data_IF_426739634241
#
_entry.id   IF_426739634241
#
_cell.length_a   1.000
_cell.length_b   1.000
_cell.length_c   1.000
_cell.angle_alpha   90.00
_cell.angle_beta   90.00
_cell.angle_gamma   90.00
#
_symmetry.space_group_name_H-M   'P 1'
#
loop_
_entity.id
_entity.type
_entity.pdbx_description
1 polymer ?
#
# COMPACT_ATOMS: atom_id res chain seq x y z
N UNK A 1 25.72 35.54 2.82
CA UNK A 1 26.09 34.95 1.77
C UNK A 1 25.00 34.13 1.07
N UNK A 2 24.34 34.30 0.07
CA UNK A 2 23.02 33.66 -0.91
C UNK A 2 23.61 32.90 -1.53
N UNK A 3 23.51 31.31 -1.30
CA UNK A 3 23.76 30.42 -1.99
C UNK A 3 22.54 29.42 -2.86
N UNK A 4 22.65 30.42 -3.83
CA UNK A 4 22.21 29.86 -5.25
C UNK A 4 20.58 28.74 -5.13
N UNK A 5 19.37 29.51 -5.14
CA UNK A 5 18.35 28.49 -5.05
C UNK A 5 18.41 28.17 -6.69
N UNK A 6 18.70 27.23 -7.65
CA UNK A 6 18.81 26.83 -8.54
C UNK A 6 17.84 25.74 -8.81
N UNK A 7 16.88 25.78 -9.99
CA UNK A 7 16.28 24.67 -10.81
C UNK A 7 16.04 23.63 -10.61
N UNK A 8 15.59 23.18 -9.38
CA UNK A 8 15.07 21.69 -9.16
C UNK A 8 13.35 21.74 -8.40
N UNK A 9 12.90 23.01 -8.16
CA UNK A 9 11.51 23.18 -7.89
C UNK A 9 10.40 22.72 -8.61
N UNK A 10 9.89 21.29 -8.08
CA UNK A 10 8.41 20.81 -8.37
C UNK A 10 7.65 21.83 -7.88
N UNK A 11 7.09 22.45 -8.97
CA UNK A 11 5.58 23.61 -8.91
C UNK A 11 4.90 22.65 -7.89
N UNK A 12 4.87 23.35 -6.44
CA UNK A 12 3.96 22.68 -4.99
C UNK A 12 2.83 23.35 -6.13
N UNK A 13 2.08 22.12 -5.87
CA UNK A 13 0.75 22.12 -6.42
C UNK A 13 -0.53 21.69 -5.99
N UNK A 14 -0.20 20.59 -5.04
CA UNK A 14 -0.87 19.81 -4.68
C UNK A 14 -1.42 20.42 -3.24
N UNK A 15 -2.69 20.81 -3.39
CA UNK A 15 -3.41 21.24 -1.65
C UNK A 15 -4.02 20.14 -1.13
N UNK A 16 -4.36 20.10 0.18
CA UNK A 16 -4.68 18.83 1.01
C UNK A 16 -6.05 17.78 0.52
N UNK A 17 -6.63 18.71 -0.83
CA UNK A 17 -7.66 17.56 -1.25
C UNK A 17 -7.58 16.67 -2.06
N UNK A 18 -5.96 17.23 -3.26
CA UNK A 18 -5.31 16.13 -3.80
C UNK A 18 -4.57 15.62 -3.17
N UNK A 19 -4.03 15.50 -2.17
CA UNK A 19 -2.53 14.75 -0.96
C UNK A 19 -3.88 13.46 -0.87
N UNK A 20 -4.70 13.81 -0.44
CA UNK A 20 -5.98 12.95 0.78
C UNK A 20 -6.16 12.32 -0.41
N UNK A 21 -6.50 12.39 -1.80
CA UNK A 21 -7.34 11.53 -2.86
C UNK A 21 -5.97 10.90 -3.84
N UNK A 22 -5.11 11.45 -3.57
CA UNK A 22 -3.75 10.62 -4.19
C UNK A 22 -3.37 9.49 -2.89
N UNK A 23 -3.30 9.48 -1.75
CA UNK A 23 -3.17 9.14 -0.86
C UNK A 23 -3.95 7.72 -0.32
N UNK A 24 -5.59 8.21 -0.68
CA UNK A 24 -6.12 7.04 -0.62
C UNK A 24 -6.03 6.16 -1.68
N UNK A 25 -6.08 6.70 -2.99
CA UNK A 25 -5.55 5.77 -4.38
C UNK A 25 -4.29 5.24 -4.38
N UNK A 26 -3.39 5.51 -3.57
CA UNK A 26 -2.07 5.41 -3.33
C UNK A 26 -2.57 3.80 -2.32
N UNK A 27 -3.34 3.62 -1.27
CA UNK A 27 -3.99 3.18 -0.34
C UNK A 27 -4.34 1.88 -1.13
N UNK A 28 -5.76 2.41 -1.73
CA UNK A 28 -6.31 1.56 -2.60
C UNK A 28 -5.80 1.28 -3.28
N UNK A 29 -5.19 -0.36 -3.37
CA UNK A 29 -4.40 -1.25 -4.33
C UNK A 29 -4.55 -3.17 -4.34
N UNK A 30 -3.73 -3.73 -4.34
CA UNK A 30 -4.61 -5.12 -4.69
C UNK A 30 -5.14 -5.72 -3.50
N UNK A 31 -4.70 -5.43 -2.00
CA UNK A 31 -4.95 -6.34 -0.93
C UNK A 31 -6.69 -6.12 -0.70
N UNK A 32 -7.36 -5.14 -0.98
CA UNK A 32 -8.87 -4.94 -1.08
C UNK A 32 -9.29 -6.43 -2.13
N UNK A 33 -8.52 -6.04 -3.66
CA UNK A 33 -9.15 -6.35 -4.93
C UNK A 33 -8.62 -8.09 -4.67
N UNK A 34 -7.71 -8.46 -3.81
CA UNK A 34 -7.20 -10.26 -3.96
C UNK A 34 -7.44 -10.67 -2.67
N UNK A 35 -6.89 -10.03 -1.56
CA UNK A 35 -6.74 -10.74 -0.73
C UNK A 35 -8.64 -10.86 0.75
N UNK A 36 -9.51 -10.21 0.44
CA UNK A 36 -10.79 -10.82 0.68
C UNK A 36 -11.29 -11.81 1.09
N UNK A 37 -10.67 -12.37 0.05
CA UNK A 37 -11.32 -14.48 -0.12
C UNK A 37 -10.40 -14.87 0.70
N UNK A 38 -9.33 -14.78 0.72
CA UNK A 38 -7.97 -15.68 1.79
C UNK A 38 -8.58 -15.07 3.02
N UNK A 39 -8.78 -13.51 3.40
CA UNK A 39 -9.44 -13.49 4.52
C UNK A 39 -10.78 -13.67 5.47
N UNK A 40 -11.57 -14.07 4.27
CA UNK A 40 -13.13 -14.62 4.72
C UNK A 40 -12.68 -16.01 4.87
N UNK A 41 -11.77 -16.33 4.28
CA UNK A 41 -11.61 -18.05 4.90
C UNK A 41 -10.65 -18.08 6.51
N UNK A 42 -10.52 -17.14 6.91
CA UNK A 42 -10.42 -16.95 7.99
C UNK A 42 -10.92 -16.23 9.54
N UNK A 43 -11.64 -15.09 8.83
CA UNK A 43 -12.34 -14.53 9.74
C UNK A 43 -14.10 -14.73 9.51
N UNK A 44 -14.03 -15.69 8.39
CA UNK A 44 -15.54 -16.03 7.62
C UNK A 44 -16.79 -14.44 7.55
N UNK A 45 -18.00 -14.30 8.24
CA UNK A 45 -18.56 -13.58 7.77
C UNK A 45 -18.00 -12.20 9.13
N UNK A 46 -17.04 -12.52 9.82
CA UNK A 46 -16.78 -10.99 10.54
C UNK A 46 -15.03 -10.48 9.73
N UNK A 47 -14.92 -10.79 8.34
CA UNK A 47 -13.84 -10.36 7.60
C UNK A 47 -13.80 -8.70 7.57
N UNK A 48 -15.11 -8.09 7.85
CA UNK A 48 -14.92 -6.61 7.79
C UNK A 48 -14.36 -6.01 9.50
N UNK A 49 -14.38 -7.17 10.27
CA UNK A 49 -13.85 -6.60 11.75
C UNK A 49 -12.58 -6.76 11.60
N UNK A 50 -11.92 -7.79 10.98
CA UNK A 50 -10.20 -7.77 10.57
C UNK A 50 -9.78 -6.46 9.79
N UNK A 51 -10.59 -6.18 9.01
CA UNK A 51 -9.85 -4.23 8.11
C UNK A 51 -10.51 -3.66 9.35
N UNK A 52 -10.96 -3.65 10.38
CA UNK A 52 -11.74 -2.65 11.31
C UNK A 52 -10.27 -2.75 12.67
N UNK A 53 -9.84 -3.92 12.66
CA UNK A 53 -8.72 -3.97 13.25
C UNK A 53 -7.35 -3.87 12.82
N UNK A 54 -7.30 -3.91 11.76
CA UNK A 54 -5.89 -4.12 10.88
C UNK A 54 -5.90 -2.30 10.67
N UNK A 55 -6.88 -1.73 10.42
CA UNK A 55 -6.97 -0.34 10.28
C UNK A 55 -6.78 0.42 11.47
N UNK A 56 -7.30 -0.13 12.76
CA UNK A 56 -6.75 0.23 14.13
C UNK A 56 -5.32 0.17 14.63
N UNK A 57 -4.87 -0.78 14.08
CA UNK A 57 -3.28 -0.95 14.11
C UNK A 57 -2.25 -0.38 13.03
N UNK A 58 -2.87 -0.04 12.13
CA UNK A 58 -2.02 1.00 10.95
C UNK A 58 -2.23 2.46 11.73
N UNK A 59 -3.92 2.58 12.15
CA UNK A 59 -3.44 4.05 13.09
C UNK A 59 -2.49 4.57 14.26
N UNK A 60 -2.21 3.80 14.80
CA UNK A 60 -1.16 3.71 15.85
C UNK A 60 0.45 3.97 15.31
N UNK A 61 0.50 3.49 13.95
CA UNK A 61 1.72 3.77 13.63
C UNK A 61 1.57 5.11 12.46
N UNK A 62 0.41 5.08 12.23
CA UNK A 62 0.37 6.56 11.26
C UNK A 62 0.04 8.00 12.04
N UNK A 63 -0.27 7.53 13.67
CA UNK A 63 0.48 9.15 14.16
C UNK A 63 1.36 9.49 14.37
N UNK A 64 2.17 8.06 14.24
CA UNK A 64 3.78 8.96 14.47
C UNK A 64 4.76 8.94 13.03
N UNK A 65 4.14 8.16 12.01
CA UNK A 65 4.41 8.77 10.61
C UNK A 65 4.02 10.16 10.45
N UNK A 66 2.85 10.66 11.16
CA UNK A 66 2.09 12.04 11.04
C UNK A 66 3.26 12.67 11.62
N UNK A 67 3.80 12.79 12.82
CA UNK A 67 4.77 13.62 13.70
C UNK A 67 6.01 13.94 12.99
N UNK A 68 6.75 12.62 12.16
CA UNK A 68 7.68 12.57 11.38
C UNK A 68 7.61 13.36 10.60
N UNK A 69 6.52 13.29 9.77
CA UNK A 69 6.47 14.23 8.60
C UNK A 69 6.28 15.49 8.53
N UNK A 70 5.69 15.58 10.06
CA UNK A 70 5.63 17.16 10.17
C UNK A 70 6.66 17.67 10.62
N UNK A 71 7.71 16.93 11.27
CA UNK A 71 9.05 17.41 11.40
C UNK A 71 10.18 17.36 10.32
N UNK A 72 10.02 16.21 9.25
CA UNK A 72 11.41 16.27 8.02
C UNK A 72 10.42 16.64 6.92
N UNK A 73 9.65 17.26 6.52
CA UNK A 73 8.96 17.36 5.15
C UNK A 73 9.83 16.98 4.16
N UNK A 74 10.70 15.81 3.75
CA UNK A 74 11.67 15.22 2.33
C UNK A 74 11.14 14.63 2.47
N UNK A 75 11.02 14.37 0.52
CA UNK A 75 10.36 12.81 -0.33
C UNK A 75 11.39 12.01 0.49
N UNK A 76 11.65 11.33 1.59
CA UNK A 76 12.93 10.26 1.70
C UNK A 76 12.19 9.23 2.74
N UNK A 77 10.90 9.42 2.84
CA UNK A 77 10.33 8.19 3.55
C UNK A 77 10.93 7.61 5.03
N UNK A 78 10.43 6.38 5.20
CA UNK A 78 11.49 5.92 7.04
C UNK A 78 12.87 5.80 6.69
N UNK A 79 13.45 5.95 5.52
CA UNK A 79 14.45 5.50 5.36
C UNK A 79 15.72 6.87 6.00
N UNK A 80 15.09 7.96 5.55
CA UNK A 80 15.40 9.38 5.54
C UNK A 80 15.02 9.50 7.00
N UNK A 81 14.28 9.23 8.01
CA UNK A 81 13.70 9.34 9.22
C UNK A 81 14.91 8.69 9.96
N UNK A 82 14.84 7.16 9.63
CA UNK A 82 15.91 5.97 10.41
C UNK A 82 17.15 7.11 10.74
N UNK A 83 17.66 8.08 9.44
CA UNK A 83 18.82 8.82 9.16
C UNK A 83 19.14 9.81 9.86
N UNK A 84 18.24 10.47 10.64
CA UNK A 84 18.10 11.65 11.48
C UNK A 84 18.19 11.30 13.09
N UNK A 85 17.80 10.08 13.37
CA UNK A 85 17.61 8.72 14.67
C UNK A 85 18.77 8.03 15.15
N UNK A 86 18.73 7.42 14.20
CA UNK A 86 19.63 5.77 14.28
C UNK A 86 20.77 6.37 13.37
N UNK A 87 22.15 5.17 13.66
CA UNK A 87 23.40 5.15 13.58
C UNK A 87 23.23 4.59 11.83
N UNK A 88 24.24 4.25 11.08
CA UNK A 88 24.53 3.74 9.93
C UNK A 88 23.93 2.53 9.74
N UNK A 89 24.10 1.71 10.74
CA UNK A 89 23.84 0.16 10.13
C UNK A 89 22.32 -0.13 10.35
N UNK A 90 22.08 0.60 11.52
CA UNK A 90 20.45 0.62 11.64
C UNK A 90 19.32 1.33 10.43
N UNK A 91 19.63 2.32 10.22
CA UNK A 91 19.54 2.92 9.05
C UNK A 91 19.45 2.20 7.56
N UNK A 92 20.31 1.63 7.87
CA UNK A 92 20.84 0.37 6.60
C UNK A 92 19.67 -0.31 6.13
N UNK A 93 19.43 -1.41 7.91
CA UNK A 93 18.26 -2.51 8.01
C UNK A 93 17.33 -1.78 8.17
N UNK A 94 16.87 -0.85 7.74
CA UNK A 94 15.54 -0.21 8.19
C UNK A 94 14.82 -0.04 6.53
N UNK A 95 16.11 0.49 5.65
CA UNK A 95 15.73 0.91 4.25
C UNK A 95 16.26 -0.71 3.55
N UNK A 96 16.93 -1.32 4.02
CA UNK A 96 16.76 -2.61 3.12
C UNK A 96 15.54 -3.47 3.62
N UNK A 97 15.17 -3.36 4.85
CA UNK A 97 13.83 -4.71 5.04
C UNK A 97 12.84 -3.67 4.23
N UNK A 98 12.56 -2.28 4.27
CA UNK A 98 11.71 -1.38 3.50
C UNK A 98 11.74 -1.92 1.95
N UNK A 99 12.71 -2.06 1.17
CA UNK A 99 13.13 -2.15 0.07
C UNK A 99 12.78 -3.78 -0.38
N UNK A 100 12.87 -4.39 0.55
CA UNK A 100 12.55 -6.10 0.55
C UNK A 100 11.19 -5.88 0.46
N UNK A 101 10.45 -5.42 1.46
CA UNK A 101 8.78 -5.10 1.80
C UNK A 101 8.59 -4.90 0.91
N UNK A 102 8.59 -3.73 0.06
CA UNK A 102 8.27 -3.72 -1.06
C UNK A 102 7.86 -4.33 -3.08
N UNK A 103 9.63 -5.06 -2.79
CA UNK A 103 9.68 -6.06 -3.82
C UNK A 103 8.77 -7.26 -3.36
N UNK A 104 8.76 -7.61 -2.04
CA UNK A 104 7.79 -8.79 -1.97
C UNK A 104 6.23 -8.43 -2.52
N UNK A 105 6.23 -7.17 -1.55
CA UNK A 105 4.80 -6.40 -1.58
C UNK A 105 4.29 -6.41 -3.40
N UNK A 106 5.46 -5.82 -4.33
CA UNK A 106 4.72 -5.93 -5.94
C UNK A 106 4.91 -7.04 -6.36
N UNK A 107 5.39 -8.33 -5.85
CA UNK A 107 5.13 -9.89 -6.34
C UNK A 107 3.66 -10.02 -6.05
N UNK A 108 3.57 -10.04 -4.70
CA UNK A 108 1.54 -10.34 -3.84
C UNK A 108 1.08 -9.94 -5.40
N UNK A 109 0.91 -8.33 -5.44
CA UNK A 109 0.42 -7.47 -6.64
C UNK A 109 0.27 -7.82 -7.59
N UNK A 110 1.27 -8.55 -8.30
CA UNK A 110 1.55 -9.60 -9.61
C UNK A 110 0.93 -10.29 -9.58
N UNK A 111 1.11 -11.13 -8.67
CA UNK A 111 -0.31 -12.57 -8.70
C UNK A 111 -1.27 -11.93 -8.51
N UNK A 112 -2.16 -11.62 -7.48
CA UNK A 112 -2.84 -10.56 -7.77
C UNK A 112 -3.59 -10.23 -9.32
N UNK A 113 -2.72 -9.45 -9.94
CA UNK A 113 -3.15 -9.24 -11.08
C UNK A 113 -3.47 -10.16 -12.11
N UNK A 114 -2.66 -11.63 -11.70
CA UNK A 114 -2.68 -12.46 -12.74
C UNK A 114 -4.13 -13.14 -12.37
N UNK A 115 -4.78 -13.03 -11.05
CA UNK A 115 -5.86 -13.65 -11.06
C UNK A 115 -7.15 -13.22 -11.44
N UNK A 116 -7.12 -11.83 -11.96
CA UNK A 116 -8.09 -10.77 -12.23
C UNK A 116 -7.53 -11.30 -14.27
N UNK A 117 -6.66 -11.27 -14.56
CA UNK A 117 -6.37 -11.46 -16.66
C UNK A 117 -6.54 -12.70 -16.67
N UNK A 118 -6.84 -13.94 -15.54
CA UNK A 118 -7.48 -15.31 -15.82
C UNK A 118 -8.46 -15.49 -15.94
N UNK A 119 -9.64 -14.28 -15.42
CA UNK A 119 -11.08 -13.88 -16.25
C UNK A 119 -11.42 -14.04 -17.65
N UNK A 120 -10.46 -13.65 -18.61
CA UNK A 120 -10.19 -13.40 -19.88
C UNK A 120 -9.59 -14.26 -20.43
N UNK A 121 -8.31 -14.79 -20.33
CA UNK A 121 -7.47 -15.79 -20.44
C UNK A 121 -7.07 -16.61 -19.67
N UNK A 122 -7.77 -18.52 -20.09
CA UNK A 122 -7.29 -19.46 -19.35
C UNK A 122 -5.63 -19.94 -19.57
N UNK A 123 -4.93 -18.98 -18.67
CA UNK A 123 -3.26 -19.33 -18.65
C UNK A 123 -2.80 -19.31 -17.52
N UNK A 124 -2.00 -20.33 -17.28
CA UNK A 124 -0.99 -20.16 -16.12
C UNK A 124 -0.98 -18.65 -15.33
N UNK A 125 -1.10 -18.54 -14.01
CA UNK A 125 -0.85 -17.85 -13.07
C UNK A 125 0.31 -17.09 -13.27
N UNK A 126 1.69 -17.68 -13.43
CA UNK A 126 2.62 -16.75 -13.70
C UNK A 126 3.62 -16.18 -14.91
N UNK A 127 2.34 -16.88 -15.74
CA UNK A 127 2.62 -15.65 -17.23
C UNK A 127 2.09 -14.42 -17.07
N UNK A 128 0.57 -14.14 -16.93
CA UNK A 128 0.52 -12.36 -16.70
C UNK A 128 0.90 -12.00 -15.37
N UNK A 129 1.23 -12.72 -14.46
CA UNK A 129 2.22 -11.92 -13.25
C UNK A 129 3.59 -11.92 -13.42
N UNK A 130 4.25 -12.33 -14.57
CA UNK A 130 5.52 -12.12 -14.98
C UNK A 130 5.49 -10.99 -16.53
N UNK A 131 4.58 -10.74 -17.10
CA UNK A 131 4.36 -9.78 -17.97
C UNK A 131 3.74 -8.28 -17.11
N UNK A 132 3.05 -8.25 -16.40
CA UNK A 132 2.95 -6.99 -15.60
C UNK A 132 4.33 -6.51 -15.02
N UNK A 133 5.07 -7.63 -14.44
CA UNK A 133 6.57 -7.09 -13.75
C UNK A 133 7.20 -6.90 -14.71
N UNK A 134 7.17 -7.01 -16.12
CA UNK A 134 8.08 -6.48 -17.05
C UNK A 134 7.76 -5.17 -17.70
N UNK A 135 6.94 -5.16 -17.35
CA UNK A 135 6.12 -3.76 -18.41
C UNK A 135 5.76 -2.80 -17.51
N UNK A 136 5.72 -3.14 -16.18
CA UNK A 136 6.06 -2.34 -15.07
C UNK A 136 7.44 -1.88 -15.37
N UNK A 137 8.24 -2.53 -15.07
CA UNK A 137 10.01 -2.13 -15.06
C UNK A 137 10.57 -1.50 -16.38
N UNK A 138 9.15 -1.63 -18.17
CA UNK A 138 9.81 -0.93 -19.24
C UNK A 138 9.51 0.47 -18.87
N UNK A 139 7.99 0.33 -17.33
CA UNK A 139 7.58 1.72 -17.84
C UNK A 139 8.64 2.36 -16.69
N UNK A 140 8.52 1.62 -16.01
CA UNK A 140 9.66 2.82 -14.63
C UNK A 140 10.51 3.14 -15.01
N UNK A 141 12.21 2.32 -16.34
CA UNK A 141 13.16 2.93 -16.46
C UNK A 141 12.79 3.94 -17.92
N UNK A 142 11.49 4.34 -18.24
CA UNK A 142 11.91 5.45 -18.80
C UNK A 142 11.84 6.69 -17.86
N UNK A 143 12.05 6.69 -16.63
CA UNK A 143 12.15 8.03 -15.86
C UNK A 143 10.63 8.48 -15.86
N UNK A 144 10.24 8.24 -14.49
CA UNK A 144 8.78 8.46 -14.41
C UNK A 144 8.35 9.78 -13.25
N UNK A 145 9.54 10.71 -13.51
CA UNK A 145 9.01 11.99 -13.31
C UNK A 145 8.21 12.74 -14.34
N UNK A 146 7.01 12.84 -14.62
CA UNK A 146 5.96 13.49 -15.24
C UNK A 146 4.33 13.13 -14.64
N UNK A 147 4.18 12.17 -13.81
CA UNK A 147 3.33 11.04 -13.50
C UNK A 147 2.18 11.32 -12.29
N UNK A 148 2.50 12.40 -11.63
CA UNK A 148 1.73 12.98 -10.25
C UNK A 148 0.24 13.16 -10.75
N UNK A 149 0.02 13.86 -11.83
CA UNK A 149 -1.77 14.06 -12.83
C UNK A 149 -2.13 12.36 -13.08
N UNK A 150 -1.29 11.58 -13.58
CA UNK A 150 -1.45 10.29 -14.11
C UNK A 150 -2.61 9.38 -12.54
N UNK A 151 -1.35 9.87 -11.54
CA UNK A 151 -1.21 9.39 -10.55
C UNK A 151 -2.95 9.73 -9.68
N UNK A 152 -3.12 10.92 -9.58
CA UNK A 152 -4.34 10.59 -9.49
C UNK A 152 -5.39 10.66 -9.97
N UNK A 153 -5.47 10.83 -11.27
CA UNK A 153 -6.33 9.82 -12.35
C UNK A 153 -6.73 8.89 -12.32
N UNK A 154 -5.84 7.69 -12.16
CA UNK A 154 -6.01 6.23 -11.79
C UNK A 154 -6.17 6.64 -10.05
N UNK A 155 -5.52 7.19 -9.21
CA UNK A 155 -6.53 6.90 -7.92
C UNK A 155 -7.90 7.03 -7.75
N UNK A 156 -8.23 8.29 -9.30
CA UNK A 156 -9.84 8.35 -8.64
C UNK A 156 -10.70 7.38 -9.21
N UNK A 157 -10.11 6.50 -10.64
CA UNK A 157 -10.72 5.56 -10.88
C UNK A 157 -10.57 3.93 -9.96
N UNK A 158 -9.55 4.11 -9.02
CA UNK A 158 -9.59 2.77 -7.98
C UNK A 158 -10.56 3.17 -7.20
N UNK A 159 -10.89 4.35 -6.39
CA UNK A 159 -11.49 4.65 -5.40
C UNK A 159 -13.21 4.58 -5.89
N UNK A 160 -13.41 4.75 -7.29
CA UNK A 160 -14.77 4.84 -8.09
C UNK A 160 -15.05 2.92 -8.15
N UNK A 161 -14.08 2.40 -8.86
CA UNK A 161 -14.14 0.94 -8.77
C UNK A 161 -14.78 0.07 -7.10
N UNK A 162 -14.26 0.51 -6.35
CA UNK A 162 -14.77 0.46 -5.26
C UNK A 162 -16.45 1.12 -4.87
N UNK A 163 -16.05 2.23 -5.07
CA UNK A 163 -17.70 2.48 -4.49
C UNK A 163 -18.87 1.84 -5.49
N UNK A 164 -18.56 1.39 -7.06
CA UNK A 164 -19.36 0.62 -7.64
C UNK A 164 -19.47 -0.36 -7.32
N UNK A 165 -18.81 -0.86 -6.72
CA UNK A 165 -18.89 -2.32 -6.54
C UNK A 165 -19.28 -2.13 -5.29
N UNK A 166 -19.59 -1.55 -4.00
CA UNK A 166 -20.11 -1.41 -2.89
C UNK A 166 -21.26 -1.05 -3.21
N UNK A 167 -22.15 -0.31 -3.92
CA UNK A 167 -23.36 0.12 -4.18
C UNK A 167 -23.77 -1.20 -5.17
N UNK A 168 -23.17 -1.66 -5.99
CA UNK A 168 -23.93 -2.64 -6.36
C UNK A 168 -23.95 -4.20 -5.17
N UNK A 169 -22.76 -4.16 -4.56
CA UNK A 169 -23.41 -4.87 -3.37
C UNK A 169 -24.43 -4.99 -2.50
N UNK A 170 -24.67 -3.99 -2.04
CA UNK A 170 -25.82 -3.20 -1.10
C UNK A 170 -27.12 -3.33 -1.35
N UNK A 171 -27.08 -3.19 -3.32
CA UNK A 171 -28.35 -3.35 -3.90
C UNK A 171 -28.67 -4.81 -4.35
N UNK A 172 -27.90 -5.35 -4.57
CA UNK A 172 -27.95 -6.88 -4.66
C UNK A 172 -28.52 -7.70 -3.54
N UNK A 173 -29.48 -8.48 -3.71
CA UNK A 173 -30.26 -9.20 -2.88
C UNK A 173 -29.29 -9.73 -1.53
N UNK A 174 -29.49 -9.77 -0.42
CA UNK A 174 -28.81 -10.74 0.72
C UNK A 174 -28.46 -12.25 1.03
N UNK A 175 -27.32 -12.53 0.48
CA UNK A 175 -27.04 -14.20 0.72
C UNK A 175 -26.57 -14.50 1.85
N UNK A 176 -26.13 -13.59 2.73
CA UNK A 176 -24.91 -13.65 3.85
C UNK A 176 -25.33 -12.97 4.93
N UNK A 177 -24.93 -13.02 5.54
CA UNK A 177 -24.91 -12.28 6.74
C UNK A 177 -23.11 -11.53 7.33
N UNK A 178 -22.99 -10.61 7.54
CA UNK A 178 -21.63 -10.03 7.88
C UNK A 178 -21.87 -9.76 9.10
N UNK A 179 -22.69 -9.78 9.85
CA UNK A 179 -22.93 -10.51 11.41
C UNK A 179 -22.90 -11.71 12.08
N UNK A 180 -23.15 -12.95 11.25
CA UNK A 180 -22.93 -14.14 11.41
C UNK A 180 -21.20 -14.46 11.96
N UNK A 181 -21.42 -15.17 12.80
CA UNK A 181 -20.18 -15.46 13.68
C UNK A 181 -19.87 -17.13 13.09
N UNK A 182 -18.53 -17.03 12.64
CA UNK A 182 -18.06 -18.61 12.13
C UNK A 182 -17.81 -19.39 13.34
N UNK A 183 -18.31 -20.98 12.94
CA UNK A 183 -18.50 -21.71 13.69
C UNK A 183 -17.72 -22.30 14.51
N UNK A 184 -17.30 -22.09 16.27
CA UNK A 184 -16.48 -22.06 17.05
C UNK A 184 -16.68 -21.73 17.83
N UNK A 185 -15.49 -21.51 19.11
CA UNK A 185 -15.65 -21.06 20.41
C UNK A 185 -15.02 -19.34 19.84
N UNK A 186 -15.21 -18.34 21.01
CA UNK A 186 -15.03 -17.40 21.28
C UNK A 186 -13.81 -17.04 20.84
N UNK A 187 -12.86 -17.70 21.44
CA UNK A 187 -11.41 -17.81 21.30
C UNK A 187 -10.94 -17.85 19.78
N UNK A 188 -11.73 -18.87 19.27
CA UNK A 188 -11.06 -19.53 17.79
C UNK A 188 -11.59 -18.44 16.71
N UNK A 189 -12.96 -17.77 17.14
CA UNK A 189 -13.39 -17.09 16.27
C UNK A 189 -12.64 -15.61 16.05
N UNK A 190 -12.12 -15.12 17.52
CA UNK A 190 -11.39 -14.46 17.70
C UNK A 190 -9.98 -14.43 17.17
N UNK A 191 -9.10 -15.53 17.25
CA UNK A 191 -8.36 -15.82 16.66
C UNK A 191 -8.12 -15.78 15.05
N UNK A 192 -8.87 -16.43 14.75
CA UNK A 192 -9.30 -15.94 13.22
C UNK A 192 -9.54 -14.63 12.68
N UNK A 193 -10.13 -14.41 13.65
CA UNK A 193 -10.19 -12.43 13.32
C UNK A 193 -8.80 -11.79 12.98
N UNK A 194 -7.90 -12.50 14.51
CA UNK A 194 -6.82 -11.69 13.98
C UNK A 194 -6.17 -11.81 12.76
N UNK A 195 -5.87 -13.64 12.46
CA UNK A 195 -5.53 -13.94 11.87
C UNK A 195 -5.65 -13.19 10.17
N UNK A 196 -6.91 -13.29 9.91
CA UNK A 196 -7.21 -12.39 8.76
C UNK A 196 -7.11 -10.77 8.89
N UNK A 197 -6.92 -9.61 10.37
CA UNK A 197 -6.56 -8.70 10.61
C UNK A 197 -5.14 -9.11 9.77
N UNK A 198 -4.05 -9.78 9.96
CA UNK A 198 -2.79 -9.63 9.94
C UNK A 198 -2.24 -9.67 8.48
N UNK A 199 -3.33 -10.64 7.75
CA UNK A 199 -3.48 -10.65 6.72
C UNK A 199 -3.89 -8.96 5.33
N UNK A 200 -5.37 -9.01 6.04
CA UNK A 200 -5.34 -7.79 5.39
C UNK A 200 -4.60 -6.49 5.58
N UNK A 201 -3.79 -6.23 6.60
CA UNK A 201 -2.41 -5.69 6.80
C UNK A 201 -1.63 -5.01 5.55
N UNK A 202 -1.71 -6.22 4.93
CA UNK A 202 -1.33 -5.74 3.50
C UNK A 202 -2.34 -4.56 2.70
N UNK A 203 -3.33 -4.76 3.05
CA UNK A 203 -4.27 -3.69 2.20
C UNK A 203 -4.34 -2.00 2.80
N UNK A 204 -3.39 -1.78 3.36
CA UNK A 204 -3.01 -0.70 4.07
C UNK A 204 -1.79 -0.09 4.24
N UNK A 205 -0.65 -0.99 3.69
CA UNK A 205 0.59 -0.59 2.87
C UNK A 205 0.10 0.48 2.05
N UNK A 206 1.14 1.61 2.04
CA UNK A 206 0.78 2.94 1.33
C UNK A 206 0.63 4.04 2.14
N UNK A 207 0.11 3.87 3.23
CA UNK A 207 -0.58 5.72 3.79
C UNK A 207 0.73 6.02 3.79
N UNK A 208 1.91 5.60 4.46
CA UNK A 208 2.88 5.86 4.70
C UNK A 208 3.48 7.24 3.10
N UNK A 209 3.66 6.51 1.88
CA UNK A 209 3.51 7.12 0.88
C UNK A 209 3.28 8.25 0.20
N UNK A 210 2.08 8.80 1.24
CA UNK A 210 1.53 10.19 1.24
C UNK A 210 3.23 10.73 1.60
N UNK A 211 3.69 10.57 2.16
CA UNK A 211 4.52 11.61 2.66
C UNK A 211 6.10 11.77 1.39
N UNK A 212 5.89 10.82 0.96
CA UNK A 212 6.61 11.19 -0.58
C UNK A 212 5.89 12.71 -1.34
N UNK A 213 4.68 12.64 -0.99
CA UNK A 213 4.15 13.30 -1.98
C UNK A 213 3.99 15.31 -1.01
N UNK A 214 5.25 15.17 -0.13
CA UNK A 214 5.88 16.13 0.76
C UNK A 214 6.50 17.70 -0.16
N UNK A 215 7.28 16.77 -1.09
CA UNK A 215 8.08 18.12 -1.97
C UNK A 215 7.29 18.86 -3.07
N UNK A 216 5.96 17.61 -3.41
CA UNK A 216 5.18 18.74 -3.84
C UNK A 216 3.92 19.44 -3.41
N UNK A 217 3.44 19.72 -2.06
CA UNK A 217 2.33 19.69 -1.63
C UNK A 217 2.62 21.42 -0.78
N UNK A 218 1.47 21.80 -0.71
CA UNK A 218 1.88 22.98 -0.24
C UNK A 218 1.56 23.26 1.26
N UNK A 219 2.29 23.71 1.99
CA UNK A 219 2.79 23.55 3.21
C UNK A 219 2.89 22.24 3.84
N UNK A 220 3.89 21.43 3.52
CA UNK A 220 3.92 20.06 3.60
C UNK A 220 3.89 19.62 4.92
N UNK A 221 4.50 20.60 6.02
CA UNK A 221 5.07 20.38 7.74
C UNK A 221 3.25 20.09 8.04
N UNK A 222 2.49 20.38 7.60
CA UNK A 222 0.97 20.55 8.17
C UNK A 222 -0.04 19.70 7.39
N UNK A 223 0.08 19.75 5.89
CA UNK A 223 -0.40 18.97 4.92
C UNK A 223 -0.39 17.37 5.19
N UNK A 224 1.07 17.14 4.83
CA UNK A 224 1.52 15.63 4.88
C UNK A 224 0.41 15.07 5.97
N UNK A 225 1.08 15.09 7.38
CA UNK A 225 0.30 14.62 8.34
C UNK A 225 -1.01 13.97 8.33
N UNK A 226 -1.96 15.57 8.17
CA UNK A 226 -3.33 15.22 7.90
C UNK A 226 -3.90 14.48 6.54
N UNK A 227 -3.17 14.80 5.69
CA UNK A 227 -3.32 13.90 4.47
C UNK A 227 -3.23 12.61 4.63
N UNK A 228 -1.71 11.82 5.77
CA UNK A 228 -1.98 10.60 5.65
C UNK A 228 -3.33 9.87 6.40
N UNK A 229 -3.14 10.63 7.43
CA UNK A 229 -4.52 10.08 8.40
C UNK A 229 -5.63 10.48 7.63
N UNK A 230 -6.31 11.30 7.22
CA UNK A 230 -7.51 11.15 6.23
C UNK A 230 -7.52 10.38 5.37
N UNK A 231 -6.51 10.01 4.74
CA UNK A 231 -6.12 8.91 3.65
C UNK A 231 -6.84 7.80 4.34
N UNK A 232 -5.71 7.20 5.20
CA UNK A 232 -5.46 5.59 5.81
C UNK A 232 -7.74 6.09 6.64
N UNK A 233 -7.55 6.82 7.10
CA UNK A 233 -9.18 7.00 7.49
C UNK A 233 -10.34 6.26 7.06
N UNK A 234 -10.59 7.10 5.14
CA UNK A 234 -11.48 7.51 4.29
C UNK A 234 -10.62 5.29 3.60
N UNK A 235 -9.93 5.25 3.40
CA UNK A 235 -9.51 3.70 3.04
C UNK A 235 -10.12 2.50 3.64
N UNK A 236 -10.00 2.64 5.54
CA UNK A 236 -10.53 1.94 6.31
C UNK A 236 -12.00 1.63 6.18
N UNK A 237 -12.55 3.01 6.16
CA UNK A 237 -13.70 2.29 6.12
C UNK A 237 -14.46 2.03 4.42
N UNK A 238 -13.87 2.69 3.12
CA UNK A 238 -14.22 2.22 2.63
C UNK A 238 -14.20 0.15 2.34
N UNK A 239 -13.05 -0.21 3.03
CA UNK A 239 -12.25 -1.60 3.08
C UNK A 239 -13.42 -2.27 3.83
N UNK A 240 -13.96 -1.76 5.03
CA UNK A 240 -15.00 -2.10 5.36
C UNK A 240 -16.32 -2.35 5.04
N UNK A 241 -16.09 -1.44 4.14
CA UNK A 241 -17.88 -1.44 3.96
C UNK A 241 -18.14 -2.46 2.67
N UNK A 242 -16.90 -2.26 1.90
CA UNK A 242 -16.59 -3.54 0.73
C UNK A 242 -16.62 -4.87 1.25
N UNK A 243 -16.55 -5.12 2.48
CA UNK A 243 -15.89 -6.31 3.03
C UNK A 243 -17.38 -7.04 3.64
N UNK A 244 -18.47 -6.18 4.29
CA UNK A 244 -19.59 -6.02 4.50
C UNK A 244 -20.56 -6.74 3.40
N UNK A 245 -20.29 -5.78 2.21
CA UNK A 245 -21.07 -6.12 1.34
C UNK A 245 -20.41 -6.92 0.37
N UNK A 246 -19.02 -7.50 0.36
CA UNK A 246 -19.15 -9.03 -0.53
C UNK A 246 -19.75 -9.53 0.65
N UNK A 247 -19.82 -10.25 2.06
CA UNK A 247 -20.34 -11.29 2.55
C UNK A 247 -22.00 -10.92 2.56
N UNK A 248 -22.18 -10.01 2.37
CA UNK A 248 -23.79 -9.94 2.16
C UNK A 248 -24.15 -10.11 0.96
N UNK A 249 -23.04 -10.20 -0.55
CA UNK A 249 -23.77 -10.42 -1.65
C UNK A 249 -23.39 -11.44 -2.00
N UNK A 250 -22.58 -12.42 -1.81
CA UNK A 250 -21.53 -13.93 -2.12
C UNK A 250 -22.38 -14.63 -1.01
N UNK A 251 -22.39 -14.17 0.09
CA UNK A 251 -21.90 -14.95 1.41
C UNK A 251 -20.45 -15.63 1.66
N UNK A 252 -20.46 -16.33 2.97
CA UNK A 252 -19.09 -16.45 3.12
C UNK A 252 -18.52 -17.54 2.57
N UNK A 253 -19.11 -18.38 2.34
CA UNK A 253 -18.76 -19.93 1.34
C UNK A 253 -17.80 -19.39 0.54
N UNK A 254 -19.05 -18.50 -0.53
CA UNK A 254 -18.46 -18.16 -1.73
C UNK A 254 -17.56 -16.99 -2.26
N UNK A 255 -17.77 -16.16 -1.11
CA UNK A 255 -16.19 -15.18 -0.44
C UNK A 255 -15.13 -15.84 -0.51
N UNK A 256 -15.01 -16.77 0.04
CA UNK A 256 -14.36 -17.34 0.69
C UNK A 256 -12.97 -18.27 -0.31
N UNK A 257 -13.87 -18.77 -1.32
CA UNK A 257 -13.59 -19.87 -2.15
C UNK A 257 -13.42 -18.75 -3.25
N UNK A 258 -13.63 -17.49 -3.73
CA UNK A 258 -13.19 -16.37 -4.80
C UNK A 258 -11.65 -16.21 -5.14
N UNK A 259 -10.95 -16.31 -5.98
CA UNK A 259 -9.78 -16.11 -6.62
C UNK A 259 -10.48 -14.37 -6.55
N UNK A 260 -11.37 -13.50 -7.24
CA UNK A 260 -11.63 -12.65 -7.95
C UNK A 260 -13.22 -11.92 -7.36
N UNK A 261 -12.88 -11.72 -5.87
CA UNK A 261 -13.90 -11.74 -4.88
C UNK A 261 -14.88 -9.96 -5.44
N UNK A 262 -14.68 -9.14 -5.84
CA UNK A 262 -15.04 -7.20 -6.02
C UNK A 262 -15.49 -7.85 -7.49
N UNK A 263 -14.91 -8.94 -8.47
CA UNK A 263 -15.64 -9.49 -9.62
C UNK A 263 -16.64 -10.16 -9.72
N UNK A 264 -16.88 -11.01 -8.67
CA UNK A 264 -17.93 -11.81 -8.72
C UNK A 264 -19.16 -11.21 -8.10
N UNK A 265 -18.84 -10.13 -6.65
CA UNK A 265 -19.79 -9.13 -6.17
C UNK A 265 -20.21 -8.84 -7.51
N UNK A 266 -19.88 -7.85 -8.22
CA UNK A 266 -20.55 -7.23 -9.42
C UNK A 266 -20.97 -8.18 -10.28
N UNK A 267 -20.59 -9.23 -11.08
CA UNK A 267 -21.28 -10.48 -11.40
C UNK A 267 -22.59 -10.77 -11.20
N UNK A 268 -22.62 -11.04 -9.95
CA UNK A 268 -23.53 -11.70 -8.97
C UNK A 268 -24.44 -10.32 -8.85
N UNK A 269 -24.48 -9.21 -8.57
CA UNK A 269 -25.17 -8.55 -8.22
C UNK A 269 -26.10 -7.65 -9.35
N UNK A 270 -25.60 -7.68 -11.01
CA UNK A 270 -25.97 -6.61 -11.83
C UNK A 270 -25.28 -8.00 -13.45
N UNK A 271 -24.61 -9.08 -13.28
CA UNK A 271 -24.19 -9.63 -14.46
C UNK A 271 -23.05 -9.25 -14.72
N UNK A 272 -22.96 -10.27 -15.72
CA UNK A 272 -21.35 -10.69 -16.53
C UNK A 272 -20.80 -9.49 -16.99
N UNK A 273 -21.31 -8.38 -17.55
CA UNK A 273 -21.30 -7.51 -17.79
C UNK A 273 -20.44 -6.18 -16.71
N UNK A 274 -21.22 -6.27 -15.28
CA UNK A 274 -20.65 -5.24 -13.92
C UNK A 274 -19.47 -6.34 -13.78
N UNK A 275 -19.43 -7.54 -13.88
CA UNK A 275 -18.61 -8.52 -13.47
C UNK A 275 -17.43 -8.34 -14.51
N UNK A 276 -17.03 -8.18 -15.63
CA UNK A 276 -15.96 -7.57 -16.77
C UNK A 276 -15.85 -6.52 -16.39
N UNK A 277 -16.53 -4.92 -16.30
CA UNK A 277 -16.38 -4.00 -15.99
C UNK A 277 -15.12 -4.07 -14.82
N UNK A 278 -15.53 -5.04 -13.32
CA UNK A 278 -14.87 -4.40 -12.21
C UNK A 278 -13.21 -5.87 -12.85
N UNK A 279 -13.39 -6.80 -13.28
CA UNK A 279 -12.27 -7.45 -13.74
C UNK A 279 -10.90 -6.39 -14.60
N UNK A 280 -11.94 -5.11 -15.30
CA UNK A 280 -11.03 -4.57 -16.33
C UNK A 280 -10.64 -3.15 -15.01
N UNK A 281 -11.06 -2.87 -14.35
CA UNK A 281 -10.98 -1.87 -13.24
C UNK A 281 -9.82 -2.67 -12.30
N UNK A 282 -9.79 -3.80 -12.21
CA UNK A 282 -8.95 -4.58 -11.18
C UNK A 282 -7.86 -4.78 -11.45
N UNK A 283 -7.53 -5.25 -12.73
CA UNK A 283 -6.10 -4.86 -13.86
C UNK A 283 -5.49 -3.76 -13.92
N UNK A 284 -6.45 -2.55 -14.19
CA UNK A 284 -5.56 -1.42 -14.19
C UNK A 284 -5.33 -1.13 -13.06
N UNK A 285 -5.95 -0.96 -11.93
CA UNK A 285 -5.48 -0.73 -10.36
C UNK A 285 -4.66 -1.17 -9.87
N UNK A 286 -4.05 -2.82 -10.22
CA UNK A 286 -3.16 -3.86 -9.32
C UNK A 286 -1.54 -3.41 -10.63
N UNK A 287 -2.33 -3.35 -12.09
CA UNK A 287 -0.65 -3.17 -12.67
C UNK A 287 -0.15 -1.44 -12.41
N UNK A 288 -1.10 -0.58 -12.11
CA UNK A 288 -0.70 1.02 -11.63
C UNK A 288 -0.05 0.42 -10.35
N UNK A 289 -0.37 -0.06 -9.34
CA UNK A 289 0.31 -1.13 -7.88
C UNK A 289 1.73 -1.28 -7.86
N UNK A 290 1.45 -2.51 -9.18
CA UNK A 290 2.97 -3.06 -9.54
C UNK A 290 4.21 -2.13 -10.11
N UNK A 291 4.09 -0.53 -10.65
CA UNK A 291 4.43 0.11 -10.97
C UNK A 291 4.93 1.36 -10.01
N UNK A 292 4.06 1.65 -9.15
CA UNK A 292 4.30 2.42 -7.66
C UNK A 292 5.77 1.29 -6.87
N UNK A 293 4.98 0.46 -6.66
CA UNK A 293 5.90 -0.12 -5.64
C UNK A 293 7.48 -0.49 -6.65
N UNK A 294 7.52 -1.25 -7.41
CA UNK A 294 8.10 -1.25 -7.75
C UNK A 294 9.28 -0.04 -8.29
N UNK A 295 8.41 1.22 -8.33
CA UNK A 295 9.33 2.71 -8.64
C UNK A 295 9.91 2.83 -7.32
N UNK A 296 9.18 2.60 -6.16
CA UNK A 296 9.33 2.96 -4.97
C UNK A 296 10.67 2.08 -4.31
N UNK A 297 10.48 1.18 -4.05
CA UNK A 297 11.84 -0.13 -4.46
C UNK A 297 13.39 0.29 -4.76
N UNK A 298 12.87 1.21 -6.42
CA UNK A 298 14.04 1.44 -7.27
C UNK A 298 14.88 2.90 -6.46
N UNK A 299 14.29 3.49 -5.96
CA UNK A 299 14.63 4.83 -5.76
C UNK A 299 15.03 4.52 -3.90
N UNK A 300 14.54 4.06 -3.34
CA UNK A 300 15.13 3.45 -1.77
C UNK A 300 16.33 3.05 -2.14
N UNK A 301 16.63 1.64 -3.13
CA UNK A 301 18.31 1.66 -3.46
C UNK A 301 19.09 2.36 -3.63
N UNK A 302 18.48 3.37 -4.79
CA UNK A 302 19.12 4.25 -5.62
C UNK A 302 19.47 5.22 -4.11
N UNK A 303 18.90 5.93 -3.02
CA UNK A 303 18.72 6.64 -2.57
C UNK A 303 19.97 5.98 -1.74
N UNK A 304 20.10 4.62 -1.08
CA UNK A 304 21.31 4.02 -0.18
C UNK A 304 22.35 4.20 -0.98
N UNK A 305 22.18 3.82 -2.12
CA UNK A 305 23.72 4.26 -3.08
C UNK A 305 24.71 5.61 -3.17
N UNK A 306 23.47 6.23 -3.11
CA UNK A 306 23.79 7.85 -3.04
C UNK A 306 24.58 8.19 -1.78
N UNK A 307 24.00 7.84 -0.65
CA UNK A 307 24.60 7.64 0.89
C UNK A 307 25.96 6.90 1.14
N UNK A 308 26.28 6.22 -0.02
CA UNK A 308 27.16 5.09 0.25
C UNK A 308 26.67 4.02 1.32
N UNK A 309 25.79 3.40 1.11
CA UNK A 309 25.60 2.68 2.15
C UNK A 309 25.31 1.19 1.06
N UNK A 310 25.07 1.70 -0.08
CA UNK A 310 25.41 0.46 -0.88
C UNK A 310 26.36 0.61 -2.05
N UNK A 311 26.84 -0.06 -3.10
CA UNK A 311 28.27 -0.16 -3.84
C UNK A 311 27.53 1.41 -4.54
N UNK A 312 28.62 1.96 -5.53
CA UNK A 312 28.24 3.16 -5.96
C UNK A 312 27.17 3.00 -7.12
N UNK A 313 27.69 1.37 -7.57
CA UNK A 313 26.33 1.14 -9.16
C UNK A 313 24.96 1.52 -8.78
N UNK A 314 24.63 1.40 -7.78
CA UNK A 314 23.10 1.48 -7.35
C UNK A 314 22.82 2.90 -7.19
N UNK A 315 24.09 3.74 -7.16
CA UNK A 315 23.57 5.79 -7.42
C UNK A 315 23.80 6.10 -8.68
N UNK A 316 23.62 5.16 -9.87
CA UNK A 316 23.95 5.54 -11.05
C UNK A 316 22.64 5.70 -11.57
N UNK A 317 22.34 6.64 -12.65
CA UNK A 317 20.89 7.13 -12.89
C UNK A 317 20.86 6.87 -14.41
N UNK A 318 20.61 6.82 -15.86
CA UNK A 318 20.29 6.64 -16.83
C UNK A 318 20.64 7.71 -17.60
N UNK A 319 20.56 7.76 -18.90
CA UNK A 319 19.80 8.93 -19.74
C UNK A 319 18.92 9.52 -19.22
N UNK A 320 17.49 8.71 -18.93
CA UNK A 320 16.42 8.87 -19.39
C UNK A 320 16.28 9.42 -17.74
N UNK A 321 17.16 9.40 -16.79
CA UNK A 321 16.79 9.96 -15.86
C UNK A 321 16.18 9.03 -14.70
N UNK A 322 16.38 8.09 -15.05
CA UNK A 322 15.97 6.63 -14.05
C UNK A 322 16.86 5.72 -13.51
N UNK A 323 16.61 5.42 -12.42
CA UNK A 323 18.11 4.53 -11.50
C UNK A 323 17.46 3.07 -12.24
N UNK A 324 17.91 2.99 -13.42
CA UNK A 324 17.44 1.76 -13.88
C UNK A 324 18.07 0.26 -13.77
N UNK A 325 19.08 0.41 -13.51
CA UNK A 325 19.85 -1.01 -12.69
C UNK A 325 19.03 -1.11 -11.22
N UNK A 326 18.58 -0.11 -10.44
CA UNK A 326 17.79 -0.76 -9.18
C UNK A 326 16.09 -0.57 -9.63
N UNK A 327 15.84 -0.61 -10.88
CA UNK A 327 14.66 -0.75 -11.41
C UNK A 327 14.67 -2.21 -12.17
N UNK A 328 15.41 -3.10 -12.38
CA UNK A 328 15.89 -4.19 -12.98
C UNK A 328 15.84 -5.42 -12.18
N UNK A 329 16.96 -4.69 -11.23
CA UNK A 329 18.11 -5.62 -10.05
C UNK A 329 16.13 -5.81 -9.20
N UNK A 330 15.22 -4.82 -8.99
CA UNK A 330 14.15 -5.03 -8.28
C UNK A 330 13.13 -6.16 -8.68
N UNK A 331 12.69 -5.50 -9.42
CA UNK A 331 11.94 -6.05 -11.42
C UNK A 331 12.41 -7.98 -11.30
N UNK A 332 13.56 -8.22 -11.31
CA UNK A 332 14.50 -9.43 -10.89
C UNK A 332 13.48 -10.33 -10.05
N UNK A 333 13.75 -9.56 -8.92
CA UNK A 333 13.64 -10.12 -7.08
C UNK A 333 12.24 -10.54 -7.13
N UNK A 334 11.41 -9.15 -8.04
CA UNK A 334 10.07 -9.22 -7.29
C UNK A 334 9.41 -10.71 -8.22
N UNK A 335 9.93 -10.72 -9.82
CA UNK A 335 9.74 -11.92 -10.76
C UNK A 335 10.11 -13.14 -9.63
N UNK A 336 11.39 -13.16 -8.94
CA UNK A 336 11.64 -14.27 -8.41
C UNK A 336 10.58 -15.07 -7.04
N UNK A 337 10.40 -13.99 -6.41
CA UNK A 337 9.27 -13.99 -5.17
C UNK A 337 8.12 -14.15 -5.78
N UNK A 338 7.62 -13.92 -6.96
CA UNK A 338 6.17 -14.51 -7.98
C UNK A 338 6.32 -15.43 -8.38
N UNK A 339 7.29 -16.40 -8.62
CA UNK A 339 7.72 -17.87 -9.03
C UNK A 339 7.16 -18.58 -7.57
N UNK A 340 7.36 -18.28 -6.58
CA UNK A 340 6.55 -19.18 -4.87
C UNK A 340 5.28 -19.30 -5.44
N UNK A 341 4.77 -18.58 -6.29
CA UNK A 341 3.03 -18.49 -6.18
C UNK A 341 2.41 -18.61 -5.06
N UNK A 342 2.90 -18.56 -4.14
CA UNK A 342 1.66 -19.10 -2.94
C UNK A 342 1.52 -17.42 -2.31
N UNK A 343 0.31 -17.11 -3.06
CA UNK A 343 -0.09 -15.43 -2.60
C UNK A 343 -0.16 -15.02 -0.96
N UNK A 344 -1.09 -15.78 -0.16
CA UNK A 344 -0.76 -15.93 1.31
C UNK A 344 0.04 -15.61 1.99
N UNK A 345 1.45 -16.55 1.94
CA UNK A 345 2.75 -16.56 2.35
C UNK A 345 3.25 -15.61 1.88
N UNK A 346 3.29 -14.79 0.48
CA UNK A 346 4.02 -13.57 -0.02
C UNK A 346 3.39 -12.60 0.93
N UNK A 347 2.25 -12.31 1.04
CA UNK A 347 1.64 -10.80 1.65
C UNK A 347 1.95 -11.50 3.20
N UNK A 348 2.08 -12.39 3.66
CA UNK A 348 2.36 -12.38 4.90
C UNK A 348 3.56 -12.05 5.30
N UNK A 349 4.70 -12.38 4.34
CA UNK A 349 6.16 -12.33 4.17
C UNK A 349 6.66 -10.85 4.35
N UNK A 350 5.22 -10.26 3.22
CA UNK A 350 5.47 -8.43 2.99
C UNK A 350 4.94 -8.15 4.61
N UNK A 351 4.01 -8.34 5.00
CA UNK A 351 3.40 -7.96 6.51
C UNK A 351 4.50 -8.28 7.63
N UNK A 352 5.52 -8.86 7.81
CA UNK A 352 5.98 -9.41 8.77
C UNK A 352 7.73 -8.04 8.48
N UNK A 353 7.86 -7.55 7.71
CA UNK A 353 8.56 -7.08 6.89
C UNK A 353 8.24 -5.62 7.24
N UNK A 354 6.84 -5.06 6.82
CA UNK A 354 6.66 -3.77 7.29
C UNK A 354 6.09 -3.45 8.96
N UNK A 355 5.70 -4.63 9.29
CA UNK A 355 6.04 -4.55 11.15
C UNK A 355 7.20 -3.88 11.48
N UNK A 356 8.46 -4.55 10.83
CA UNK A 356 9.13 -4.63 11.57
C UNK A 356 10.14 -3.17 11.21
N UNK A 357 9.43 -2.08 10.12
CA UNK A 357 9.56 -1.38 9.77
C UNK A 357 8.85 -0.11 10.90
N UNK A 358 7.68 -0.56 10.66
CA UNK A 358 6.93 0.19 11.33
C UNK A 358 7.13 0.42 12.64
N UNK A 359 7.08 -0.59 13.36
CA UNK A 359 8.17 -0.77 15.29
C UNK A 359 9.24 0.58 14.84
N UNK A 360 9.79 0.24 13.94
CA UNK A 360 11.06 1.35 14.06
C UNK A 360 11.07 2.30 14.13
N UNK A 361 9.78 2.88 12.81
CA UNK A 361 9.27 4.09 13.00
C UNK A 361 8.39 4.88 14.36
N UNK A 362 8.20 4.07 15.18
CA UNK A 362 7.04 4.20 16.34
C UNK A 362 8.83 4.31 17.39
N UNK A 363 9.44 3.38 17.55
CA UNK A 363 10.57 3.76 17.84
C UNK A 363 11.71 4.92 17.81
N UNK A 364 11.43 5.46 16.58
CA UNK A 364 11.88 6.85 16.12
C UNK A 364 11.43 7.89 16.64
N UNK A 365 10.07 8.27 16.45
CA UNK A 365 9.23 8.98 17.42
C UNK A 365 9.76 9.13 19.03
N UNK A 366 10.00 7.48 19.81
CA UNK A 366 9.80 7.87 21.39
C UNK A 366 11.32 8.30 21.47
N UNK A 367 12.36 8.47 20.54
CA UNK A 367 13.86 8.22 20.80
C UNK A 367 13.97 9.66 20.48
N UNK A 368 13.38 10.50 19.41
CA UNK A 368 12.98 12.07 19.31
C UNK A 368 12.70 12.72 19.99
N UNK A 369 11.52 12.27 20.91
CA UNK A 369 10.91 13.15 21.90
C UNK A 369 11.74 13.12 23.13
N UNK A 370 12.89 12.26 23.41
CA UNK A 370 13.48 12.15 24.90
C UNK A 370 14.90 12.72 24.36
N UNK A 371 15.80 12.84 23.19
CA UNK A 371 16.76 13.21 22.64
C UNK A 371 16.69 14.95 22.19
N UNK A 372 15.80 14.64 21.59
CA UNK A 372 15.63 16.26 20.99
C UNK A 372 14.16 16.89 20.83
N UNK A 373 13.81 16.99 22.36
CA UNK A 373 12.01 17.62 22.78
C UNK A 373 11.91 18.64 22.29
N UNK A 374 13.12 19.89 21.77
CA UNK A 374 12.85 21.35 21.81
C UNK A 374 12.57 21.40 19.68
N UNK A 375 12.38 20.16 19.06
CA UNK A 375 12.20 19.77 17.52
C UNK A 375 10.90 20.83 17.80
N UNK A 376 10.61 21.75 16.24
CA UNK A 376 9.57 21.89 15.92
C UNK A 376 8.48 21.14 15.92
N UNK A 377 7.20 20.37 15.72
CA UNK A 377 6.65 19.47 15.71
C UNK A 377 5.03 20.08 15.51
N UNK A 378 5.13 20.07 13.70
CA UNK A 378 3.52 20.95 13.38
C UNK A 378 2.33 19.63 13.49
N UNK A 379 2.62 18.78 13.61
CA UNK A 379 2.06 17.90 14.42
C UNK A 379 2.40 17.09 15.41
N UNK A 380 1.75 16.66 16.44
CA UNK A 380 2.03 15.92 17.99
C UNK A 380 1.19 15.02 18.24
N UNK A 381 1.72 13.28 17.95
CA UNK A 381 0.34 12.86 18.30
C UNK A 381 -0.23 12.70 19.61
N UNK A 382 -1.22 12.26 20.02
CA UNK A 382 -2.17 12.68 21.02
C UNK A 382 -1.26 11.84 22.32
N UNK A 383 -1.22 10.75 22.12
CA UNK A 383 -0.74 9.39 23.07
C UNK A 383 0.70 9.92 23.30
N UNK A 384 1.00 9.74 25.04
CA UNK A 384 2.90 10.30 24.83
C UNK A 384 3.11 9.08 25.65
N UNK A 385 3.59 7.77 24.89
CA UNK A 385 4.95 7.57 25.62
C UNK A 385 6.17 7.85 25.94
N UNK A 386 6.20 8.47 27.17
CA UNK A 386 7.50 9.72 27.56
C UNK A 386 6.74 11.09 27.83
N UNK A 387 6.51 11.59 28.82
CA UNK A 387 6.45 12.95 29.40
C UNK A 387 8.10 13.24 29.48
#
# INVERSE_FOLDING_TARGET
>A
MDVGRGEDALTTSLRTVHVVASGVGIIVGAGIYVLLGPAAQEAGGLVWLAFAVSAAICSLTALSYAELAGMFPRAGGEYEYASHVFGRRSTFVVGWTMTMGLVVAGATVALGFAEYARYFWDVERRIPATIVIIGSAAVAVTGATRWSRVVVALSSIKVGGLLFVTVLGFGATARGSALESPPGSTMEVAGGVLAAAALVFFAFIGFDEVATLSEETADPTRTTPRALLWSLGISALLYVVVAVAAVRTLGVEALANSPRPLTDIAATALGDGAGTTMAVLALVTTANTVILVLTAASRMVFAMGRRGDLPSRWARISDNGSPSTAVVAAAALMGAFALVGELKLIASATDVMIFAVFLSVNVMVIRLRRTAPDLPRAFRSPWTVAA
#
